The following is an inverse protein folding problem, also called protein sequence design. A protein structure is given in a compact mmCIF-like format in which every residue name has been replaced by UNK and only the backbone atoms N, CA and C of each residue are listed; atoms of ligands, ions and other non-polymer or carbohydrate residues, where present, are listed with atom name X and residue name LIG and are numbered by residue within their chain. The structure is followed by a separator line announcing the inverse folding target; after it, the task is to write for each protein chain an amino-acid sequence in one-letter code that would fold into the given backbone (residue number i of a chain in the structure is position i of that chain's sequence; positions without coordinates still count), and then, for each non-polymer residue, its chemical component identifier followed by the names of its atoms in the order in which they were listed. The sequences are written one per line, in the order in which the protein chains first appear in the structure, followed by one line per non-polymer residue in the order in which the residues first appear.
data_IF_924343891255
#
_entry.id   IF_924343891255
#
_cell.length_a   1.000
_cell.length_b   1.000
_cell.length_c   1.000
_cell.angle_alpha   90.00
_cell.angle_beta   90.00
_cell.angle_gamma   90.00
#
_symmetry.space_group_name_H-M   'P 1'
#
loop_
_entity.id
_entity.type
_entity.pdbx_description
1 polymer ?
#
# COMPACT_ATOMS: atom_id res chain seq x y z
N UNK A 1 26.65 -14.42 5.36
CA UNK A 1 25.95 -13.41 3.99
C UNK A 1 27.03 -12.34 4.09
N UNK A 2 27.84 -11.89 3.14
CA UNK A 2 28.80 -10.94 2.99
C UNK A 2 28.02 -9.32 2.71
N UNK A 3 26.82 -9.02 3.03
CA UNK A 3 26.51 -8.04 2.75
C UNK A 3 27.83 -7.07 2.48
N UNK A 4 27.59 -6.23 1.04
CA UNK A 4 29.50 -5.90 0.02
C UNK A 4 29.55 -4.85 1.24
N UNK A 5 29.33 -4.45 2.36
CA UNK A 5 29.72 -3.26 3.47
C UNK A 5 30.41 -3.81 4.15
N UNK A 6 30.74 -5.21 4.55
CA UNK A 6 31.56 -5.65 5.54
C UNK A 6 32.94 -5.95 5.57
N UNK A 7 33.40 -5.64 4.56
CA UNK A 7 34.82 -5.64 4.54
C UNK A 7 35.50 -4.41 3.99
N UNK A 8 34.76 -3.07 4.36
CA UNK A 8 35.09 -1.99 4.36
C UNK A 8 35.10 -0.96 5.19
N UNK A 9 35.62 -0.89 5.93
CA UNK A 9 35.82 0.08 7.45
C UNK A 9 35.18 0.99 7.38
N UNK A 10 35.59 2.38 6.31
CA UNK A 10 34.83 3.10 6.20
C UNK A 10 33.71 3.30 5.72
N UNK A 11 33.16 2.52 4.65
CA UNK A 11 31.57 1.96 4.44
C UNK A 11 31.19 1.75 5.56
N UNK A 12 31.81 0.76 6.21
CA UNK A 12 30.50 0.64 7.58
C UNK A 12 30.37 1.62 8.54
N UNK A 13 31.70 3.04 8.76
CA UNK A 13 31.61 4.23 9.58
C UNK A 13 30.58 4.62 8.57
N UNK A 14 30.28 5.17 7.34
CA UNK A 14 29.29 5.80 6.65
C UNK A 14 27.86 5.58 6.75
N UNK A 15 27.93 4.03 6.71
CA UNK A 15 26.19 3.62 7.18
C UNK A 15 25.89 3.89 8.16
N UNK A 16 26.75 4.18 9.30
CA UNK A 16 26.67 4.02 10.89
C UNK A 16 26.09 5.85 10.74
N UNK A 17 26.59 6.73 10.09
CA UNK A 17 26.11 8.08 10.17
C UNK A 17 25.17 8.34 9.18
N UNK A 18 24.86 7.60 8.34
CA UNK A 18 23.66 7.81 7.42
C UNK A 18 22.04 6.85 8.84
N UNK A 19 22.50 6.05 9.50
CA UNK A 19 21.75 5.05 10.25
C UNK A 19 21.37 6.64 11.34
N UNK A 20 22.02 6.50 11.55
CA UNK A 20 22.09 8.11 12.92
C UNK A 20 21.23 9.26 12.26
N UNK A 21 21.66 9.96 11.13
CA UNK A 21 20.87 11.10 10.62
C UNK A 21 19.14 10.63 10.32
N UNK A 22 19.48 9.16 9.95
CA UNK A 22 17.73 8.65 9.96
C UNK A 22 17.04 8.30 11.60
N UNK A 23 17.71 7.62 12.11
CA UNK A 23 17.20 7.85 13.72
C UNK A 23 17.03 8.91 14.28
N UNK A 24 18.14 10.23 13.97
CA UNK A 24 17.98 11.13 14.59
C UNK A 24 16.46 12.17 14.19
N UNK A 25 16.61 12.22 12.75
CA UNK A 25 15.02 12.78 12.53
C UNK A 25 13.91 11.79 13.24
N UNK A 26 13.49 10.67 12.68
CA UNK A 26 12.88 10.11 13.68
C UNK A 26 12.60 10.17 14.76
N UNK A 27 13.42 10.07 15.81
CA UNK A 27 13.56 10.26 17.27
C UNK A 27 12.70 11.74 17.66
N UNK A 28 13.28 13.01 16.49
CA UNK A 28 12.82 14.46 16.70
C UNK A 28 11.51 14.40 16.32
N UNK A 29 10.57 13.87 15.19
CA UNK A 29 9.30 13.15 15.08
C UNK A 29 8.23 12.50 15.75
N UNK A 30 9.36 11.87 16.48
CA UNK A 30 8.49 11.16 17.58
C UNK A 30 8.71 11.23 18.57
N UNK A 31 9.61 12.26 19.09
CA UNK A 31 9.88 12.91 20.54
C UNK A 31 10.35 11.43 21.67
N UNK A 32 10.71 11.17 20.98
CA UNK A 32 11.98 9.87 21.04
C UNK A 32 13.17 10.15 21.92
N UNK A 33 13.47 10.04 23.53
CA UNK A 33 14.38 10.53 23.86
C UNK A 33 16.04 10.06 23.61
N UNK A 34 16.64 10.91 23.08
CA UNK A 34 17.96 9.86 23.07
C UNK A 34 19.12 11.43 23.16
N UNK A 35 20.17 10.62 23.77
CA UNK A 35 21.10 11.45 23.68
C UNK A 35 22.20 11.53 22.33
N UNK A 36 22.55 12.38 22.26
CA UNK A 36 23.55 13.08 21.11
C UNK A 36 24.91 11.83 20.93
N UNK A 37 25.37 11.40 19.92
CA UNK A 37 26.19 11.00 19.82
C UNK A 37 27.60 11.43 19.08
N UNK A 38 28.52 12.29 19.68
CA UNK A 38 29.21 13.14 19.04
C UNK A 38 30.66 12.52 18.36
N UNK A 39 30.47 11.48 18.48
CA UNK A 39 31.35 10.60 17.43
C UNK A 39 30.54 10.36 15.85
N UNK A 40 29.31 10.21 15.87
CA UNK A 40 28.81 10.18 14.23
C UNK A 40 28.50 11.59 14.12
N UNK A 41 28.27 12.62 15.47
CA UNK A 41 27.84 14.28 14.23
C UNK A 41 29.55 14.37 14.11
N UNK A 42 30.27 14.61 14.53
CA UNK A 42 31.37 15.00 14.34
C UNK A 42 32.19 14.42 12.90
N UNK A 43 32.06 15.21 11.35
CA UNK A 43 31.93 15.42 10.20
C UNK A 43 33.54 14.64 9.97
N UNK A 44 34.22 14.43 10.33
CA UNK A 44 36.02 14.23 10.00
C UNK A 44 36.56 13.34 10.91
N UNK A 45 37.12 12.39 10.09
CA UNK A 45 37.74 11.43 10.77
C UNK A 45 37.46 9.89 10.38
N UNK A 46 38.80 9.33 10.92
CA UNK A 46 38.79 7.89 10.85
C UNK A 46 38.58 7.57 12.12
N UNK A 47 37.36 6.74 12.88
CA UNK A 47 36.54 7.08 13.98
C UNK A 47 37.70 5.89 14.68
N UNK A 48 38.06 5.98 16.20
CA UNK A 48 39.02 5.36 16.88
C UNK A 48 38.07 4.02 17.11
N UNK A 49 38.77 3.24 17.81
CA UNK A 49 37.93 1.92 18.18
C UNK A 49 36.60 2.01 18.84
N UNK A 50 37.08 2.68 20.54
CA UNK A 50 35.73 3.45 21.35
C UNK A 50 35.08 4.06 20.55
N UNK A 51 34.56 5.04 19.64
CA UNK A 51 33.68 5.65 18.88
C UNK A 51 33.08 4.98 18.20
N UNK A 52 33.40 3.78 17.39
CA UNK A 52 33.14 2.70 16.70
C UNK A 52 32.04 1.99 17.67
N UNK A 53 32.46 0.94 18.60
CA UNK A 53 32.09 0.81 20.21
C UNK A 53 30.96 1.47 20.63
N UNK A 54 31.05 2.90 20.58
CA UNK A 54 29.85 3.90 21.52
C UNK A 54 28.60 3.87 20.05
N UNK A 55 29.21 4.49 18.73
CA UNK A 55 28.32 4.67 18.07
C UNK A 55 27.44 2.96 17.32
N UNK A 56 27.85 1.89 18.04
CA UNK A 56 26.68 0.52 17.82
C UNK A 56 25.86 0.77 18.49
N UNK A 57 26.63 0.79 19.75
CA UNK A 57 25.64 0.85 21.26
C UNK A 57 24.63 2.04 21.09
N UNK A 58 25.07 3.38 20.81
CA UNK A 58 23.79 4.26 20.60
C UNK A 58 22.81 3.77 19.66
N UNK A 59 22.96 3.08 18.51
CA UNK A 59 22.52 2.62 17.17
C UNK A 59 21.60 1.63 17.63
N UNK A 60 22.03 0.68 18.40
CA UNK A 60 20.91 -0.68 19.16
C UNK A 60 20.10 0.07 19.98
N UNK A 61 20.16 0.90 20.71
CA UNK A 61 19.41 1.34 21.65
C UNK A 61 18.65 1.87 21.19
N UNK A 62 18.64 2.75 20.14
CA UNK A 62 18.05 3.65 19.63
C UNK A 62 16.95 3.12 18.38
N UNK A 63 17.48 1.68 17.70
CA UNK A 63 16.75 0.92 16.96
C UNK A 63 16.06 0.24 17.94
N UNK A 64 15.95 -0.33 19.12
CA UNK A 64 14.95 -1.11 19.98
C UNK A 64 14.16 -0.01 20.84
N UNK A 65 13.99 1.15 20.16
CA UNK A 65 13.37 2.22 20.80
C UNK A 65 12.02 2.48 19.60
N UNK A 66 12.76 2.30 18.12
CA UNK A 66 12.34 2.83 17.10
C UNK A 66 10.80 1.54 16.77
N UNK A 67 9.64 2.21 17.27
CA UNK A 67 8.56 1.38 16.76
C UNK A 67 8.39 1.33 15.04
N UNK A 68 7.57 -0.34 14.79
CA UNK A 68 7.63 -0.64 13.31
C UNK A 68 6.47 0.83 12.67
N UNK A 69 5.30 0.77 13.25
CA UNK A 69 4.28 1.96 13.34
C UNK A 69 5.14 3.30 12.87
N UNK A 70 6.16 3.72 13.63
CA UNK A 70 6.70 5.31 13.98
C UNK A 70 7.49 5.24 12.26
N UNK A 71 8.18 4.04 12.11
CA UNK A 71 9.03 3.90 10.84
C UNK A 71 8.62 4.19 10.04
N UNK A 72 7.36 3.43 9.81
CA UNK A 72 6.13 3.42 8.58
C UNK A 72 5.67 5.00 8.11
N UNK A 73 5.53 5.30 9.23
CA UNK A 73 5.02 6.67 9.59
C UNK A 73 6.32 7.93 8.77
N UNK A 74 6.94 7.50 9.71
CA UNK A 74 8.69 8.39 8.95
C UNK A 74 8.78 8.34 8.03
N UNK A 75 8.70 7.22 7.03
CA UNK A 75 9.00 6.81 5.57
C UNK A 75 7.78 7.14 4.59
N UNK A 76 6.61 7.83 5.20
CA UNK A 76 5.82 8.24 4.67
C UNK A 76 5.61 9.62 4.15
N UNK A 77 5.97 10.45 5.68
CA UNK A 77 5.72 11.73 5.68
C UNK A 77 7.28 12.46 5.58
N UNK A 78 8.14 12.15 5.76
CA UNK A 78 9.33 12.57 6.08
C UNK A 78 10.44 13.19 4.80
N UNK A 79 10.73 13.51 3.72
CA UNK A 79 12.07 14.43 3.18
C UNK A 79 13.21 13.15 3.29
N UNK A 80 13.54 12.87 4.98
CA UNK A 80 14.72 12.48 5.25
C UNK A 80 14.42 10.78 4.97
N UNK A 81 13.63 10.45 4.66
CA UNK A 81 13.51 8.77 4.60
C UNK A 81 13.81 8.45 2.71
N UNK A 82 15.00 9.07 2.19
CA UNK A 82 15.39 8.69 0.67
C UNK A 82 15.77 7.33 0.94
N UNK A 83 15.97 6.79 -0.30
CA UNK A 83 16.60 5.49 -0.67
C UNK A 83 17.84 5.30 0.13
N UNK A 84 18.77 5.96 -0.02
CA UNK A 84 20.13 6.12 0.82
C UNK A 84 20.03 5.40 2.45
N UNK A 85 18.28 6.32 3.04
CA UNK A 85 18.40 6.24 4.27
C UNK A 85 17.78 4.47 4.34
N UNK A 86 16.86 4.43 3.66
CA UNK A 86 16.28 3.22 3.83
C UNK A 86 17.23 1.91 3.52
N UNK A 87 17.83 1.99 2.70
CA UNK A 87 19.16 1.11 2.68
C UNK A 87 20.11 0.89 3.54
N UNK A 88 20.78 1.87 4.50
CA UNK A 88 21.28 2.29 5.40
C UNK A 88 20.47 1.37 6.68
N UNK A 89 19.70 1.71 6.93
CA UNK A 89 19.09 1.05 7.73
C UNK A 89 18.47 -0.57 7.65
N UNK A 90 18.28 -0.53 6.42
CA UNK A 90 17.91 -2.41 5.75
C UNK A 90 19.29 -2.87 6.16
N UNK A 91 20.54 -2.47 6.12
CA UNK A 91 22.14 -2.82 5.99
C UNK A 91 22.42 -3.24 7.78
N UNK A 92 21.76 -1.84 8.09
CA UNK A 92 21.89 -1.72 9.82
C UNK A 92 21.31 -3.05 10.31
N UNK A 93 20.27 -2.99 10.14
CA UNK A 93 18.99 -4.42 10.83
C UNK A 93 19.66 -5.82 10.22
N UNK A 94 19.92 -6.01 9.34
CA UNK A 94 20.30 -7.09 8.75
C UNK A 94 21.87 -7.64 9.15
N UNK A 95 22.73 -6.88 9.57
CA UNK A 95 23.83 -6.82 10.00
C UNK A 95 24.13 -7.03 12.16
N UNK A 96 22.85 -7.02 12.60
CA UNK A 96 22.85 -7.58 13.82
C UNK A 96 23.22 -9.20 14.03
N UNK A 97 24.04 -9.47 14.92
CA UNK A 97 24.12 -10.58 15.55
C UNK A 97 22.97 -11.40 15.47
N UNK A 98 22.24 -10.92 16.79
CA UNK A 98 21.20 -11.27 17.11
C UNK A 98 20.08 -10.70 17.08
N UNK A 99 18.86 -11.09 16.24
CA UNK A 99 17.73 -10.57 15.83
C UNK A 99 16.75 -10.44 16.40
N UNK A 100 15.73 -9.57 16.57
CA UNK A 100 14.55 -9.56 17.26
C UNK A 100 13.38 -9.97 15.99
N UNK A 101 11.98 -10.10 16.70
CA UNK A 101 10.56 -10.32 16.16
C UNK A 101 10.57 -8.79 15.94
N UNK A 102 11.05 -7.61 16.36
CA UNK A 102 11.02 -6.56 15.59
C UNK A 102 11.74 -5.51 14.80
N UNK A 103 13.09 -6.54 14.82
CA UNK A 103 13.81 -6.99 13.43
C UNK A 103 13.20 -7.27 12.54
N UNK A 104 12.74 -8.64 12.33
CA UNK A 104 12.01 -9.32 11.64
C UNK A 104 10.47 -8.09 10.95
N UNK A 105 9.83 -7.37 11.82
CA UNK A 105 9.13 -7.01 11.02
C UNK A 105 9.21 -5.16 10.66
N UNK A 106 10.50 -4.60 10.75
CA UNK A 106 11.26 -3.89 9.91
C UNK A 106 12.13 -4.32 9.21
N UNK A 107 12.51 -5.23 8.84
CA UNK A 107 13.49 -5.72 7.54
C UNK A 107 12.22 -6.20 6.30
N UNK A 108 10.72 -6.70 6.81
CA UNK A 108 10.05 -6.86 6.05
C UNK A 108 9.01 -5.65 5.53
N UNK A 109 8.98 -4.56 6.33
CA UNK A 109 8.76 -3.54 5.41
C UNK A 109 9.44 -2.96 4.95
N UNK A 110 11.17 -2.05 5.24
CA UNK A 110 12.02 -1.59 4.76
C UNK A 110 12.15 -2.80 2.91
N UNK A 111 12.57 -3.84 3.07
CA UNK A 111 12.37 -4.82 1.72
C UNK A 111 10.98 -4.32 0.48
N UNK A 112 9.72 -4.27 1.46
CA UNK A 112 8.85 -3.75 0.05
C UNK A 112 8.62 -2.53 0.37
N UNK A 113 9.13 -1.61 1.15
CA UNK A 113 9.19 -0.55 0.40
C UNK A 113 10.29 -0.01 -0.59
N UNK A 114 11.62 -0.58 -0.57
CA UNK A 114 12.80 -1.04 -1.44
C UNK A 114 12.30 -1.08 -2.94
N UNK A 115 11.72 -2.26 -2.45
CA UNK A 115 11.15 -3.10 -3.55
C UNK A 115 10.08 -2.07 -4.37
N UNK A 116 9.23 -1.30 -3.67
CA UNK A 116 8.14 -0.52 -4.63
C UNK A 116 8.96 0.79 -5.22
N UNK A 117 10.24 1.03 -4.84
CA UNK A 117 11.17 2.30 -5.09
C UNK A 117 11.67 1.46 -6.53
N UNK A 118 12.17 0.91 -6.34
CA UNK A 118 12.96 0.25 -7.39
C UNK A 118 12.18 -0.85 -8.56
N UNK A 119 11.04 -1.45 -8.43
CA UNK A 119 10.24 -1.63 -9.18
C UNK A 119 9.97 -1.24 -10.42
N UNK A 120 9.85 -1.10 -11.90
CA UNK A 120 9.35 -1.03 -12.96
C UNK A 120 7.79 -0.66 -13.20
N UNK A 121 7.74 0.68 -13.35
CA UNK A 121 6.08 0.90 -13.65
C UNK A 121 4.91 0.27 -14.02
N UNK A 122 5.22 -0.26 -15.49
CA UNK A 122 5.11 -1.27 -16.30
C UNK A 122 5.14 -2.93 -15.91
N UNK A 123 5.56 -3.33 -14.67
CA UNK A 123 5.21 -4.59 -14.02
C UNK A 123 3.86 -4.75 -14.15
N UNK A 124 3.50 -5.87 -14.83
CA UNK A 124 1.63 -6.15 -14.49
C UNK A 124 1.32 -7.33 -14.36
N UNK A 125 0.74 -7.21 -12.77
CA UNK A 125 0.16 -8.10 -12.21
C UNK A 125 0.79 -9.48 -11.42
N UNK A 126 0.17 -10.28 -11.51
CA UNK A 126 1.01 -11.38 -10.68
C UNK A 126 2.23 -12.41 -11.26
N UNK A 127 2.57 -11.54 -12.78
CA UNK A 127 3.51 -12.35 -13.65
C UNK A 127 4.99 -12.48 -12.96
N UNK A 128 5.25 -11.59 -12.08
CA UNK A 128 6.57 -11.07 -11.55
C UNK A 128 7.14 -12.67 -11.12
N UNK A 129 8.64 -13.31 -11.61
CA UNK A 129 9.00 -14.07 -11.03
C UNK A 129 9.99 -13.85 -9.94
N UNK A 130 9.95 -14.67 -9.31
CA UNK A 130 11.12 -14.73 -8.15
C UNK A 130 12.59 -14.06 -8.69
N UNK A 131 13.16 -14.73 -9.72
CA UNK A 131 14.61 -14.40 -10.89
C UNK A 131 14.35 -12.87 -10.60
N UNK A 132 13.14 -12.36 -11.52
CA UNK A 132 13.13 -10.86 -11.64
C UNK A 132 13.17 -10.44 -10.56
N UNK A 133 12.33 -10.75 -9.17
CA UNK A 133 12.30 -10.09 -7.78
C UNK A 133 13.82 -9.87 -7.13
N UNK A 134 14.65 -11.19 -7.30
CA UNK A 134 15.94 -11.52 -6.69
C UNK A 134 16.71 -10.24 -7.63
N UNK A 135 16.64 -10.14 -9.35
CA UNK A 135 17.41 -8.97 -10.03
C UNK A 135 17.21 -7.30 -9.60
N UNK A 136 16.10 -7.24 -8.72
CA UNK A 136 15.18 -5.77 -8.60
C UNK A 136 16.17 -5.86 -7.12
N UNK A 137 16.14 -6.91 -6.34
CA UNK A 137 16.83 -6.51 -4.89
C UNK A 137 17.97 -6.63 -4.88
N UNK A 138 19.09 -6.70 -5.98
CA UNK A 138 20.10 -7.20 -6.54
C UNK A 138 21.02 -5.85 -5.34
N UNK A 139 20.32 -4.49 -5.97
CA UNK A 139 21.20 -3.49 -5.19
C UNK A 139 21.42 -3.47 -3.59
N UNK A 140 20.42 -3.98 -2.72
CA UNK A 140 19.89 -4.25 -1.65
C UNK A 140 20.94 -5.37 -1.15
N UNK A 141 20.37 -6.48 -1.31
CA UNK A 141 21.17 -7.56 -0.77
C UNK A 141 22.12 -8.36 -1.79
N UNK A 142 22.44 -7.73 -2.50
CA UNK A 142 23.35 -8.42 -3.48
C UNK A 142 23.19 -9.15 -4.48
N UNK A 143 24.25 -10.34 -5.38
CA UNK A 143 23.59 -11.01 -6.17
C UNK A 143 22.88 -12.31 -4.92
N UNK A 144 21.62 -12.35 -5.34
CA UNK A 144 20.86 -13.81 -4.75
C UNK A 144 20.52 -15.00 -5.59
N UNK A 145 21.45 -15.77 -5.05
CA UNK A 145 20.62 -17.33 -6.17
C UNK A 145 19.18 -17.39 -5.21
N UNK A 146 18.27 -17.88 -6.10
CA UNK A 146 16.72 -18.30 -5.85
C UNK A 146 16.71 -19.62 -5.06
N UNK A 147 16.90 -20.39 -3.84
CA UNK A 147 16.86 -21.87 -3.18
C UNK A 147 15.00 -21.77 -2.77
N UNK A 148 14.64 -23.10 -3.26
CA UNK A 148 13.53 -23.50 -2.86
C UNK A 148 13.37 -23.28 -1.56
N UNK A 149 12.74 -22.91 -0.59
CA UNK A 149 12.45 -22.70 0.97
C UNK A 149 10.71 -23.40 1.07
N UNK A 150 10.60 -24.84 1.96
CA UNK A 150 9.88 -25.55 2.17
C UNK A 150 8.81 -24.48 2.70
N UNK A 151 7.54 -24.55 2.43
CA UNK A 151 6.22 -23.68 2.75
C UNK A 151 6.31 -22.56 2.60
N UNK A 152 7.15 -22.06 1.39
CA UNK A 152 6.78 -20.33 0.67
C UNK A 152 6.09 -20.66 0.19
N UNK A 153 5.74 -21.52 -1.04
CA UNK A 153 4.70 -21.94 -2.02
C UNK A 153 3.49 -21.50 -1.91
N UNK A 154 2.77 -21.57 0.02
CA UNK A 154 1.26 -20.99 0.42
C UNK A 154 1.89 -19.48 -0.14
N UNK A 155 2.84 -18.71 -0.38
CA UNK A 155 2.86 -17.48 -0.36
C UNK A 155 2.27 -16.97 -1.84
N UNK A 156 2.69 -17.96 -2.71
CA UNK A 156 1.86 -18.07 -4.36
C UNK A 156 0.27 -18.06 -4.84
N UNK A 157 -0.29 -19.30 -3.34
CA UNK A 157 -1.55 -19.59 -3.49
C UNK A 157 -2.21 -18.16 -3.05
N UNK A 158 -1.78 -17.53 -2.06
CA UNK A 158 -2.19 -16.58 -1.08
C UNK A 158 -2.45 -15.51 -2.48
N UNK A 159 -1.04 -15.33 -3.35
CA UNK A 159 -0.80 -13.89 -4.47
C UNK A 159 -2.11 -14.00 -5.09
N UNK A 160 -2.21 -15.37 -5.53
CA UNK A 160 -2.89 -16.20 -6.91
C UNK A 160 -4.74 -15.25 -5.80
N UNK A 161 -5.06 -15.29 -4.76
CA UNK A 161 -6.25 -14.98 -4.04
C UNK A 161 -6.64 -13.93 -4.33
N UNK A 162 -5.36 -12.89 -3.63
CA UNK A 162 -5.65 -11.53 -4.05
C UNK A 162 -6.19 -10.88 -5.32
N UNK A 163 -4.83 -11.40 -6.13
CA UNK A 163 -5.55 -11.10 -7.75
C UNK A 163 -6.80 -11.40 -8.51
N UNK A 164 -7.00 -12.97 -7.59
CA UNK A 164 -8.92 -12.98 -7.87
C UNK A 164 -9.79 -11.62 -7.24
N UNK A 165 -9.46 -11.78 -6.30
CA UNK A 165 -10.12 -10.51 -5.25
C UNK A 165 -11.24 -9.75 -6.49
N UNK A 166 -12.21 -9.45 -6.35
CA UNK A 166 -12.88 -8.26 -7.14
C UNK A 166 -12.87 -6.94 -6.47
N UNK A 167 -12.81 -7.01 -5.30
CA UNK A 167 -13.31 -6.38 -4.27
C UNK A 167 -12.51 -6.02 -2.76
N UNK A 168 -12.63 -5.12 -2.34
CA UNK A 168 -11.63 -4.67 -0.72
C UNK A 168 -12.19 -5.90 0.26
N UNK A 169 -14.04 -6.29 0.31
CA UNK A 169 -14.42 -6.69 1.02
C UNK A 169 -13.72 -8.50 1.25
N UNK A 170 -13.70 -8.63 -0.27
CA UNK A 170 -13.78 -9.98 -0.63
C UNK A 170 -11.57 -10.37 -0.02
N UNK A 171 -11.46 -9.38 -0.57
CA UNK A 171 -9.66 -9.34 0.09
C UNK A 171 -9.69 -9.50 1.52
N UNK A 172 -10.06 -9.17 2.17
CA UNK A 172 -10.41 -8.35 3.75
C UNK A 172 -10.77 -10.11 4.00
N UNK A 173 -11.86 -10.36 3.59
CA UNK A 173 -12.55 -11.62 4.41
C UNK A 173 -11.83 -12.64 4.05
N UNK A 174 -10.95 -12.75 3.10
CA UNK A 174 -9.86 -14.02 3.08
C UNK A 174 -8.72 -13.70 3.91
N UNK A 175 -8.52 -13.59 4.18
CA UNK A 175 -7.57 -12.45 5.58
C UNK A 175 -6.09 -13.08 4.77
N UNK A 176 -5.41 -12.49 3.52
CA UNK A 176 -4.64 -13.02 3.08
C UNK A 176 -3.28 -12.71 3.70
N UNK A 177 -3.34 -11.23 4.27
CA UNK A 177 -2.53 -10.26 5.18
C UNK A 177 -2.13 -11.22 6.59
N UNK A 178 -3.11 -11.70 7.12
CA UNK A 178 -2.57 -12.32 8.51
C UNK A 178 -2.40 -14.18 7.93
N UNK A 179 -3.12 -14.44 6.76
CA UNK A 179 -1.91 -15.79 6.46
C UNK A 179 -0.66 -15.85 6.05
N UNK A 180 -0.53 -14.72 5.07
CA UNK A 180 0.84 -13.90 4.74
C UNK A 180 2.11 -14.00 6.09
N UNK A 181 1.32 -13.32 6.94
CA UNK A 181 2.28 -12.98 8.32
C UNK A 181 2.28 -14.31 8.82
N UNK A 182 1.67 -15.43 9.07
CA UNK A 182 1.61 -16.72 9.51
C UNK A 182 2.76 -16.94 8.97
N UNK A 183 2.29 -17.30 7.77
CA UNK A 183 3.64 -18.19 7.19
C UNK A 183 4.82 -17.32 7.20
N UNK A 184 5.46 -16.15 7.37
CA UNK A 184 6.84 -15.55 7.68
C UNK A 184 7.02 -16.04 9.30
N UNK A 185 6.14 -15.79 9.85
CA UNK A 185 6.55 -16.21 11.13
C UNK A 185 6.88 -17.76 11.45
N UNK A 186 6.16 -18.52 10.49
CA UNK A 186 6.54 -20.05 10.40
C UNK A 186 8.09 -20.22 9.84
N UNK A 187 8.73 -19.38 9.40
CA UNK A 187 10.08 -19.58 8.74
C UNK A 187 10.86 -19.56 10.00
N UNK A 188 11.00 -18.87 10.83
CA UNK A 188 11.81 -18.77 12.23
C UNK A 188 13.25 -17.63 11.80
N UNK A 189 14.39 -18.65 11.89
CA UNK A 189 15.69 -17.69 11.19
C UNK A 189 15.41 -17.95 9.94
N UNK A 190 14.95 -18.98 9.26
CA UNK A 190 15.09 -19.48 7.49
C UNK A 190 14.17 -17.81 6.93
N UNK A 191 13.55 -17.24 7.77
CA UNK A 191 13.37 -15.89 7.54
C UNK A 191 14.43 -14.63 6.82
N UNK A 192 15.79 -14.94 7.60
CA UNK A 192 16.53 -13.70 6.78
C UNK A 192 17.37 -14.54 5.77
N UNK A 193 17.25 -15.51 5.46
CA UNK A 193 17.62 -16.35 3.98
C UNK A 193 17.65 -15.38 3.08
N UNK A 194 18.83 -15.22 2.13
CA UNK A 194 18.94 -14.02 1.06
C UNK A 194 17.37 -14.47 -0.20
N UNK A 195 17.12 -15.60 -0.29
CA UNK A 195 15.70 -16.60 -0.89
C UNK A 195 14.45 -15.82 -0.32
N UNK A 196 14.50 -16.03 0.94
CA UNK A 196 13.15 -15.80 1.97
C UNK A 196 12.98 -14.34 1.66
N UNK A 197 13.56 -13.50 2.27
CA UNK A 197 13.75 -11.95 1.98
C UNK A 197 13.09 -11.67 0.41
N UNK A 198 13.56 -11.92 -1.07
CA UNK A 198 13.06 -11.91 -1.73
C UNK A 198 11.46 -11.89 -2.12
N UNK A 199 11.59 -13.33 -1.69
CA UNK A 199 10.63 -13.93 -1.84
C UNK A 199 9.33 -13.33 -1.15
N UNK A 200 9.60 -12.35 0.56
CA UNK A 200 8.77 -11.84 1.15
C UNK A 200 8.37 -10.52 0.66
N UNK A 201 9.68 -9.88 -0.15
CA UNK A 201 9.67 -8.28 -0.60
C UNK A 201 8.42 -8.19 -1.82
N UNK A 202 8.87 -9.77 -2.51
CA UNK A 202 7.78 -9.45 -4.02
C UNK A 202 5.95 -10.25 -3.63
N UNK A 203 5.99 -10.77 -2.49
CA UNK A 203 4.97 -10.99 -2.14
C UNK A 203 4.19 -9.62 -1.34
N UNK A 204 4.90 -9.13 -0.60
CA UNK A 204 4.75 -7.58 0.22
C UNK A 204 3.88 -6.23 -1.39
N UNK A 205 5.20 -6.88 -1.65
CA UNK A 205 4.54 -6.00 -3.74
C UNK A 205 3.60 -6.02 -3.75
N UNK A 206 3.51 -7.35 -4.28
CA UNK A 206 2.27 -7.63 -5.08
C UNK A 206 1.16 -7.94 -4.44
N UNK A 207 0.93 -7.78 -3.17
CA UNK A 207 -0.26 -7.77 -2.36
C UNK A 207 -0.55 -6.36 -2.07
N UNK A 208 0.25 -5.41 -1.78
CA UNK A 208 0.08 -3.81 -1.74
C UNK A 208 -0.80 -3.39 -3.28
N UNK A 209 0.00 -4.00 -4.34
CA UNK A 209 -0.67 -3.48 -5.92
C UNK A 209 -2.18 -4.11 -6.23
N UNK A 210 -2.37 -5.54 -5.40
CA UNK A 210 -3.84 -6.18 -5.53
C UNK A 210 -4.86 -5.36 -4.62
N UNK A 211 -4.06 -4.75 -3.49
CA UNK A 211 -4.79 -3.56 -2.57
C UNK A 211 -5.28 -2.30 -3.08
N UNK A 212 -4.45 -1.70 -4.00
CA UNK A 212 -4.64 -0.65 -4.20
C UNK A 212 -5.57 -0.51 -5.66
N UNK A 213 -5.16 -1.53 -6.64
CA UNK A 213 -6.02 -1.65 -7.59
C UNK A 213 -7.25 -1.55 -7.01
N UNK A 214 -8.04 -2.81 -6.01
CA UNK A 214 -8.90 -2.96 -5.60
C UNK A 214 -9.89 -1.95 -4.81
N UNK A 215 -9.10 -0.92 -4.42
CA UNK A 215 -9.51 0.01 -3.85
C UNK A 215 -9.73 1.43 -4.39
N UNK A 216 -9.11 1.76 -5.76
CA UNK A 216 -9.80 2.25 -6.45
C UNK A 216 -10.53 1.87 -7.61
N UNK A 217 -10.44 0.57 -7.58
CA UNK A 217 -11.92 -0.19 -8.31
C UNK A 217 -13.57 0.43 -7.51
N UNK A 218 -13.39 0.14 -6.08
CA UNK A 218 -14.15 -0.23 -5.15
C UNK A 218 -15.10 1.26 -5.50
N UNK A 219 -13.44 2.78 -5.06
CA UNK A 219 -14.31 4.06 -5.29
C UNK A 219 -14.83 4.16 -6.72
N UNK A 220 -14.35 3.67 -7.47
CA UNK A 220 -15.19 4.13 -9.14
C UNK A 220 -16.41 3.53 -8.76
N UNK A 221 -16.95 2.31 -8.66
CA UNK A 221 -17.89 1.93 -8.60
C UNK A 221 -18.73 2.16 -7.62
N UNK A 222 -18.14 2.44 -6.21
CA UNK A 222 -19.36 3.38 -5.64
C UNK A 222 -19.67 4.75 -5.93
N UNK A 223 -18.46 5.91 -6.55
CA UNK A 223 -18.83 6.57 -7.91
C UNK A 223 -19.60 6.28 -8.71
N UNK A 224 -20.07 5.52 -9.39
CA UNK A 224 -20.78 5.15 -10.56
C UNK A 224 -22.34 4.52 -10.21
N UNK A 225 -22.17 3.79 -8.68
CA UNK A 225 -23.39 3.48 -8.16
C UNK A 225 -24.27 5.13 -7.59
N UNK A 226 -23.33 5.85 -7.81
CA UNK A 226 -24.24 7.01 -6.70
C UNK A 226 -24.38 7.79 -8.08
N UNK A 227 -23.98 7.54 -9.67
CA UNK A 227 -25.17 8.55 -10.50
C UNK A 227 -26.27 7.47 -10.94
N UNK A 228 -25.90 5.81 -10.93
CA UNK A 228 -27.46 5.85 -11.27
C UNK A 228 -28.17 5.48 -10.37
N UNK A 229 -28.08 5.88 -8.91
CA UNK A 229 -29.02 6.11 -7.70
C UNK A 229 -29.74 7.34 -7.81
N UNK A 230 -28.74 7.98 -8.35
CA UNK A 230 -29.32 9.75 -8.71
C UNK A 230 -30.34 9.49 -10.01
N UNK A 231 -30.00 9.07 -11.21
CA UNK A 231 -30.50 8.70 -12.37
C UNK A 231 -32.14 8.19 -11.75
N UNK A 232 -32.03 7.57 -10.74
CA UNK A 232 -33.42 7.03 -10.61
C UNK A 232 -34.23 7.44 -8.82
N UNK A 233 -33.32 8.77 -9.07
CA UNK A 233 -34.34 9.61 -8.04
C UNK A 233 -34.06 9.43 -6.82
N UNK A 234 -33.07 8.73 -6.58
CA UNK A 234 -32.12 9.00 -4.97
C UNK A 234 -31.43 9.59 -4.74
N UNK A 235 -32.02 10.64 -3.36
CA UNK A 235 -30.75 11.94 -3.55
C UNK A 235 -30.19 11.46 -1.65
N UNK A 236 -30.36 10.52 -1.37
CA UNK A 236 -29.86 10.09 0.05
C UNK A 236 -29.95 8.87 0.19
N UNK A 237 -28.68 8.49 1.14
CA UNK A 237 -28.66 7.18 1.41
C UNK A 237 -28.52 6.61 3.05
N UNK A 238 -29.06 5.39 3.52
CA UNK A 238 -28.75 5.19 4.90
C UNK A 238 -27.34 4.43 4.81
N UNK A 239 -26.46 5.26 5.38
CA UNK A 239 -25.23 4.95 5.49
C UNK A 239 -24.30 4.49 7.09
N UNK A 240 -25.05 4.71 7.86
CA UNK A 240 -25.17 4.29 9.37
C UNK A 240 -23.90 3.23 9.51
N UNK A 241 -23.70 1.69 8.59
CA UNK A 241 -23.24 0.86 8.94
C UNK A 241 -21.06 1.65 8.44
N UNK A 242 -21.08 2.28 7.57
CA UNK A 242 -20.21 3.48 7.25
C UNK A 242 -19.77 4.29 7.75
N UNK A 243 -20.59 4.55 9.20
CA UNK A 243 -20.13 5.52 10.63
C UNK A 243 -20.79 6.82 9.55
N UNK A 244 -21.95 6.91 8.60
CA UNK A 244 -22.61 8.15 8.64
C UNK A 244 -23.70 8.27 8.70
N UNK A 245 -24.44 9.19 8.26
CA UNK A 245 -26.51 9.56 8.64
C UNK A 245 -26.72 8.24 8.25
N UNK A 246 -28.40 8.12 8.86
CA UNK A 246 -29.08 7.30 7.81
C UNK A 246 -29.93 7.92 6.92
N UNK A 247 -29.28 9.20 6.78
CA UNK A 247 -30.11 9.91 5.54
C UNK A 247 -29.06 10.82 4.81
N UNK A 248 -27.96 10.16 4.29
CA UNK A 248 -26.51 11.08 3.94
C UNK A 248 -26.58 11.44 2.53
N UNK A 249 -26.72 12.57 1.96
CA UNK A 249 -26.58 13.14 0.85
C UNK A 249 -25.53 12.72 0.01
N UNK A 250 -26.11 11.92 -1.12
CA UNK A 250 -24.65 11.20 -2.47
C UNK A 250 -24.39 12.46 -2.44
N UNK A 251 -24.71 13.80 -2.75
CA UNK A 251 -23.87 15.03 -3.30
C UNK A 251 -22.47 15.04 -1.79
N UNK A 252 -22.48 15.30 -0.38
CA UNK A 252 -21.65 14.66 0.06
C UNK A 252 -20.76 13.30 0.47
N UNK A 253 -21.57 12.41 0.25
CA UNK A 253 -20.43 11.13 -0.23
C UNK A 253 -19.80 11.28 -1.05
N UNK A 254 -20.58 11.48 -2.08
CA UNK A 254 -19.56 12.02 -3.83
C UNK A 254 -17.92 12.84 -3.33
N UNK A 255 -18.52 13.95 -2.48
CA UNK A 255 -16.79 14.58 -1.95
C UNK A 255 -15.96 13.83 -1.49
N UNK A 256 -15.96 13.17 -0.02
CA UNK A 256 -15.67 12.27 0.60
C UNK A 256 -15.13 11.29 -0.03
N UNK A 257 -15.69 10.60 -1.11
CA UNK A 257 -15.34 9.20 -1.90
C UNK A 257 -13.65 10.42 -2.97
N UNK A 258 -13.99 11.13 -3.39
CA UNK A 258 -12.93 12.12 -4.23
C UNK A 258 -12.18 12.83 -3.37
N UNK A 259 -12.15 12.76 -1.79
CA UNK A 259 -10.65 13.12 -0.81
C UNK A 259 -10.31 11.73 -0.74
N UNK A 260 -10.81 10.63 -0.85
CA UNK A 260 -10.29 9.19 -0.32
C UNK A 260 -8.97 9.02 -1.69
N UNK A 261 -9.69 9.34 -2.90
CA UNK A 261 -8.78 9.10 -3.92
C UNK A 261 -7.03 9.67 -3.73
N UNK A 262 -7.11 10.88 -3.24
CA UNK A 262 -5.80 11.16 -2.52
C UNK A 262 -5.09 11.01 -1.68
N UNK A 263 -5.80 10.71 -0.22
CA UNK A 263 -5.75 10.42 1.15
C UNK A 263 -4.87 9.23 1.34
N UNK A 264 -5.18 8.31 0.45
CA UNK A 264 -4.58 6.78 0.23
C UNK A 264 -3.34 6.54 -0.59
N UNK A 265 -2.63 7.42 -0.71
CA UNK A 265 -1.12 7.48 -1.38
C UNK A 265 -0.19 8.41 -0.33
N UNK A 266 -1.18 8.83 0.89
CA UNK A 266 -0.36 9.25 2.02
C UNK A 266 0.28 8.51 3.00
N UNK A 267 -1.16 7.01 3.72
CA UNK A 267 -1.27 6.47 4.46
C UNK A 267 -1.59 5.63 4.13
N UNK A 268 -0.47 4.73 4.85
CA UNK A 268 -0.86 3.08 4.69
C UNK A 268 -1.38 3.04 6.20
N UNK A 269 -2.36 3.51 6.90
CA UNK A 269 -2.85 3.32 8.04
C UNK A 269 -4.33 2.31 7.88
N UNK A 270 -4.13 1.10 8.06
CA UNK A 270 -4.98 0.07 7.96
C UNK A 270 -5.76 0.30 8.92
N UNK A 271 -7.07 0.43 8.53
CA UNK A 271 -8.35 0.33 9.48
C UNK A 271 -9.70 1.41 9.33
N UNK A 272 -10.16 2.00 9.88
CA UNK A 272 -11.11 2.76 9.88
C UNK A 272 -11.75 2.88 8.57
N UNK A 273 -10.73 3.44 7.97
CA UNK A 273 -10.68 4.91 6.33
C UNK A 273 -11.15 3.55 5.67
N UNK A 274 -11.01 2.64 5.59
CA UNK A 274 -11.17 1.22 4.72
C UNK A 274 -12.22 0.53 4.75
N UNK A 275 -12.59 -0.02 6.13
CA UNK A 275 -13.60 -0.36 6.61
C UNK A 275 -14.77 0.32 6.23
N UNK A 276 -15.12 2.15 6.17
CA UNK A 276 -15.89 2.84 5.93
C UNK A 276 -15.95 2.73 4.37
N UNK A 277 -14.90 2.24 3.76
CA UNK A 277 -15.29 2.18 2.31
C UNK A 277 -16.05 1.14 1.67
N UNK A 278 -15.41 -0.28 2.50
CA UNK A 278 -16.00 -1.35 2.20
C UNK A 278 -17.66 -0.91 2.40
N UNK A 279 -18.24 -1.05 3.38
CA UNK A 279 -19.47 -0.83 4.33
C UNK A 279 -20.31 0.50 3.11
N UNK A 280 -19.64 1.49 3.07
CA UNK A 280 -20.39 2.27 1.64
C UNK A 280 -20.22 1.53 0.60
N UNK A 281 -19.61 0.71 0.00
CA UNK A 281 -19.98 0.41 -0.99
C UNK A 281 -21.16 -0.77 -0.71
N UNK A 282 -20.98 -1.66 0.22
CA UNK A 282 -21.79 -2.43 0.51
C UNK A 282 -23.46 -1.75 0.46
N UNK A 283 -23.67 -0.37 0.94
CA UNK A 283 -24.93 -0.05 1.09
C UNK A 283 -25.53 0.95 -0.43
N UNK A 284 -24.42 0.90 -1.15
CA UNK A 284 -24.55 1.67 -2.52
C UNK A 284 -25.20 0.58 -3.37
N UNK A 285 -24.67 -0.48 -3.06
CA UNK A 285 -24.65 -1.91 -3.63
C UNK A 285 -26.82 -2.29 -3.31
N UNK A 286 -26.37 -2.48 -2.35
CA UNK A 286 -27.91 -2.62 -1.60
C UNK A 286 -28.94 -1.54 -1.92
N UNK A 287 -28.59 -0.35 -2.32
CA UNK A 287 -29.88 0.56 -2.45
C UNK A 287 -30.28 0.64 -3.93
N UNK A 288 -28.78 0.23 -5.13
CA UNK A 288 -28.59 0.20 -6.27
C UNK A 288 -30.39 -1.34 -6.60
N UNK A 289 -30.05 -2.62 -5.98
CA UNK A 289 -30.81 -3.58 -5.82
C UNK A 289 -32.31 -3.53 -5.83
N UNK A 290 -32.26 -2.30 -4.63
CA UNK A 290 -33.80 -1.99 -4.12
C UNK A 290 -34.30 -0.91 -5.51
N UNK A 291 -33.34 -0.17 -5.24
CA UNK A 291 -34.14 0.88 -6.83
C UNK A 291 -34.57 0.34 -8.23
N UNK A 292 -33.67 -0.60 -8.43
CA UNK A 292 -34.17 -1.56 -9.78
C UNK A 292 -35.13 -2.62 -9.70
N UNK A 293 -35.53 -2.77 -8.13
CA UNK A 293 -37.02 -3.59 -7.57
C UNK A 293 -38.23 -2.59 -7.93
N UNK A 294 -37.87 -0.95 -7.61
CA UNK A 294 -38.76 -0.24 -7.62
C UNK A 294 -39.72 0.31 -9.01
N UNK A 295 -38.61 -0.01 -9.83
CA UNK A 295 -38.58 0.15 -11.18
C UNK A 295 -39.46 -0.60 -12.16
N UNK A 296 -40.45 -0.98 -11.67
CA UNK A 296 -41.58 -1.17 -12.81
C UNK A 296 -42.76 -1.10 -12.54
N UNK A 297 -42.79 -0.12 -12.77
CA UNK A 297 -44.51 0.74 -13.26
C UNK A 297 -44.89 -0.47 -14.09
N UNK A 298 -45.87 -1.14 -13.71
CA UNK A 298 -46.88 -1.87 -14.54
C UNK A 298 -47.92 -0.33 -14.99
N UNK A 299 -47.49 -0.24 -16.61
CA UNK A 299 -48.27 0.70 -17.54
C UNK A 299 -49.50 0.01 -17.31
N UNK A 300 -50.48 0.39 -16.43
CA UNK A 300 -51.93 -0.08 -16.33
C UNK A 300 -52.43 0.79 -17.08
N UNK A 301 -53.09 0.50 -18.53
CA UNK A 301 -53.83 1.40 -19.50
C UNK A 301 -55.22 2.32 -18.95
N UNK A 302 -55.37 3.70 -18.79
CA UNK A 302 -56.30 4.02 -19.31
C UNK A 302 -55.77 4.95 -20.75
N UNK A 303 -55.94 4.24 -21.72
CA UNK A 303 -57.72 4.92 -22.42
C UNK A 303 -57.65 5.67 -23.32
N UNK A 304 -57.86 6.09 -24.59
CA UNK A 304 -58.62 6.70 -25.32
C UNK A 304 -58.59 7.93 -25.72
N UNK A 305 -58.54 8.44 -27.36
CA UNK A 305 -59.16 9.53 -27.73
C UNK A 305 -57.88 10.36 -28.15
N UNK A 306 -57.55 11.26 -28.88
CA UNK A 306 -58.28 11.15 -30.28
C UNK A 306 -57.38 11.49 -31.35
N UNK A 307 -57.04 10.61 -32.69
CA UNK A 307 -56.62 11.43 -33.57
C UNK A 307 -56.35 12.57 -34.32
N UNK A 308 -55.67 13.10 -34.52
CA UNK A 308 -55.67 13.79 -35.97
C UNK A 308 -54.76 14.07 -36.39
N UNK A 309 -54.56 13.77 -37.45
CA UNK A 309 -53.89 13.48 -39.17
C UNK A 309 -52.91 15.12 -39.06
N UNK A 310 -51.52 15.53 -39.23
CA UNK A 310 -51.58 16.78 -40.09
C UNK A 310 -50.15 16.42 -40.65
N UNK A 311 -50.16 15.82 -42.34
CA UNK A 311 -49.12 15.97 -43.09
C UNK A 311 -48.66 17.39 -43.38
N UNK A 312 -47.37 17.82 -43.81
CA UNK A 312 -47.04 18.23 -44.94
C UNK A 312 -45.54 19.19 -44.81
N UNK A 313 -44.42 18.40 -45.92
CA UNK A 313 -43.66 19.49 -46.61
C UNK A 313 -42.48 20.09 -45.58
N UNK A 314 -41.29 19.55 -45.43
CA UNK A 314 -40.26 19.44 -46.80
C UNK A 314 -39.00 20.22 -46.59
N UNK A 315 -38.11 20.07 -46.67
CA UNK A 315 -36.89 20.84 -46.94
C UNK A 315 -35.75 20.42 -46.16
N UNK A 316 -35.40 19.48 -46.18
CA UNK A 316 -34.06 19.51 -46.99
C UNK A 316 -33.00 21.14 -47.21
N UNK A 317 -32.17 21.02 -46.60
CA UNK A 317 -30.75 21.45 -46.36
C UNK A 317 -29.54 21.20 -46.48
N UNK A 318 -28.87 20.47 -47.27
CA UNK A 318 -27.28 20.59 -47.11
C UNK A 318 -26.57 21.57 -46.67
N UNK A 319 -25.48 21.37 -46.42
CA UNK A 319 -24.90 22.14 -46.08
C UNK A 319 -23.70 22.10 -45.08
N UNK A 320 -22.32 21.69 -45.99
CA UNK A 320 -20.72 21.84 -45.40
C UNK A 320 -20.81 22.84 -45.01
N UNK A 321 -20.24 23.23 -44.04
CA UNK A 321 -18.30 23.54 -43.78
C UNK A 321 -17.64 23.62 -42.33
N UNK A 322 -16.27 22.68 -43.32
CA UNK A 322 -15.18 22.88 -42.26
C UNK A 322 -14.93 23.72 -41.19
N UNK A 323 -14.24 23.01 -40.31
CA UNK A 323 -12.75 23.49 -40.31
C UNK A 323 -12.61 24.95 -38.95
N UNK A 324 -11.93 24.21 -38.14
CA UNK A 324 -10.32 23.94 -37.64
C UNK A 324 -10.08 23.41 -36.59
#
# INVERSE_FOLDING_TARGET
MTIVTANDPNAAWQNMRTVYAAYSALAREFAIETQPCPELESGSGIPSAAGVANAKDFLADMDQRVQIHQLRQFVQTSTQADETALRALLSFVLGKETRTESDRDKVDFLLVQLFSQAAPSDISGPSLSLTEAAKIMQPFLGPVEIVEISGLDQLEELLGKAYRAKNLNELFTSRIIEQGRRVKSSCGDKFFEPSALVTFARFGFLVRRAFFRLMHQDINTILDGFRDLEAQGVTTLDCRKAQFAADEPIARLRMICLSWKVMFHAEYSAGQPLCILVDLRTAVESALVHASRRGTPKAKAAAAGSAQEFEISGSSWDGDNNGN
#
